data_IF_025024239050
#
_entry.id   IF_025024239050
#
_cell.length_a   1.000
_cell.length_b   1.000
_cell.length_c   1.000
_cell.angle_alpha   90.00
_cell.angle_beta   90.00
_cell.angle_gamma   90.00
#
_symmetry.space_group_name_H-M   'P 1'
#
loop_
_entity.id
_entity.type
_entity.pdbx_description
1 polymer ?
#
# COMPACT_ATOMS: atom_id res chain seq x y z
N UNK A 1 -3.56 -10.38 -18.58
CA UNK A 1 -2.83 -9.48 -19.46
C UNK A 1 -2.05 -8.93 -17.61
N UNK A 2 -0.49 -9.55 -17.66
CA UNK A 2 0.01 -8.87 -16.13
C UNK A 2 0.38 -7.70 -16.79
N UNK A 3 -0.08 -6.79 -15.85
CA UNK A 3 0.48 -5.26 -15.85
C UNK A 3 1.98 -5.14 -15.50
N UNK A 4 2.74 -4.85 -16.88
CA UNK A 4 4.02 -4.07 -16.76
C UNK A 4 4.38 -3.20 -15.55
N UNK A 5 3.60 -2.41 -15.56
CA UNK A 5 3.46 -1.14 -14.32
C UNK A 5 3.88 -1.76 -12.90
N UNK A 6 2.95 -2.65 -12.68
CA UNK A 6 3.16 -3.38 -11.19
C UNK A 6 4.35 -4.05 -11.47
N UNK A 7 5.16 -4.57 -11.94
CA UNK A 7 6.62 -5.45 -12.68
C UNK A 7 7.13 -4.25 -11.86
N UNK A 8 7.39 -2.81 -13.17
CA UNK A 8 8.11 -1.91 -13.09
C UNK A 8 8.27 -1.10 -11.57
N UNK A 9 6.90 -1.27 -10.81
CA UNK A 9 7.34 -0.51 -9.46
C UNK A 9 7.31 -1.37 -8.33
N UNK A 10 7.17 -2.59 -8.79
CA UNK A 10 8.36 -3.47 -7.45
C UNK A 10 9.33 -3.59 -7.65
N UNK A 11 9.81 -3.36 -9.00
CA UNK A 11 11.79 -3.93 -9.46
C UNK A 11 11.85 -2.59 -9.14
N UNK A 12 11.42 -1.56 -9.00
CA UNK A 12 11.66 -0.13 -8.32
C UNK A 12 11.72 0.32 -7.04
N UNK A 13 10.44 -0.36 -6.29
CA UNK A 13 11.07 -0.60 -4.75
C UNK A 13 12.55 -1.09 -4.31
N UNK A 14 12.38 -2.25 -5.01
CA UNK A 14 13.52 -2.82 -4.81
C UNK A 14 14.83 -2.28 -4.69
N UNK A 15 15.28 -1.51 -5.50
CA UNK A 15 16.31 -0.71 -5.61
C UNK A 15 16.49 0.06 -4.21
N UNK A 16 16.20 0.16 -3.51
CA UNK A 16 15.72 1.13 -2.13
C UNK A 16 15.72 0.50 -1.08
N UNK A 17 16.19 -0.80 -1.29
CA UNK A 17 16.19 -2.00 -0.03
C UNK A 17 17.76 -1.97 0.70
N UNK A 18 17.74 -1.63 1.55
CA UNK A 18 19.22 -1.30 2.60
C UNK A 18 19.27 -2.78 2.61
N UNK A 19 20.96 -3.51 2.71
CA UNK A 19 20.85 -5.29 3.02
C UNK A 19 21.20 -4.93 4.38
N UNK A 20 21.06 -3.62 5.58
CA UNK A 20 21.13 -3.90 6.45
C UNK A 20 19.99 -4.37 7.25
N UNK A 21 19.68 -5.27 7.80
CA UNK A 21 18.62 -6.01 9.33
C UNK A 21 17.78 -4.87 9.62
N UNK A 22 18.89 -3.96 9.76
CA UNK A 22 18.24 -3.08 11.51
C UNK A 22 17.66 -2.04 10.69
N UNK A 23 18.32 -1.41 9.63
CA UNK A 23 18.05 -0.16 9.01
C UNK A 23 16.70 -0.90 8.47
N UNK A 24 16.88 -1.80 7.93
CA UNK A 24 15.34 -2.76 7.16
C UNK A 24 14.18 -2.67 8.07
N UNK A 25 14.51 -3.42 9.04
CA UNK A 25 13.56 -3.36 10.43
C UNK A 25 13.08 -1.69 10.87
N UNK A 26 13.83 -0.67 11.06
CA UNK A 26 13.35 0.65 11.11
C UNK A 26 12.59 0.85 10.30
N UNK A 27 13.23 1.14 9.11
CA UNK A 27 12.48 1.72 7.87
C UNK A 27 10.51 0.66 8.08
N UNK A 28 10.75 -0.47 7.92
CA UNK A 28 9.41 -1.54 8.27
C UNK A 28 8.62 -0.55 9.58
N UNK A 29 8.79 0.10 10.79
CA UNK A 29 8.78 0.55 11.85
C UNK A 29 8.12 1.86 11.75
N UNK A 30 8.79 2.43 10.94
CA UNK A 30 8.03 4.06 10.22
C UNK A 30 7.22 4.17 9.25
N UNK A 31 7.59 2.98 8.74
CA UNK A 31 6.54 2.54 7.43
C UNK A 31 4.57 2.07 8.24
N UNK A 32 4.95 1.51 9.09
CA UNK A 32 3.64 0.14 9.92
C UNK A 32 2.63 1.62 10.71
N UNK A 33 3.79 2.92 11.19
CA UNK A 33 3.56 3.96 11.55
C UNK A 33 2.54 5.08 10.59
N UNK A 34 2.85 5.03 9.92
CA UNK A 34 2.64 5.89 8.83
C UNK A 34 1.06 5.79 8.62
N UNK A 35 0.06 6.87 8.53
CA UNK A 35 -0.74 7.08 8.41
C UNK A 35 -1.74 6.50 7.20
N UNK A 36 -0.75 6.22 6.43
CA UNK A 36 -1.58 5.80 5.09
C UNK A 36 -1.84 4.04 5.53
N UNK A 37 -0.93 3.64 6.25
CA UNK A 37 -1.10 1.84 6.82
C UNK A 37 -2.48 1.76 7.41
N UNK A 38 -3.12 3.22 8.20
CA UNK A 38 -4.33 2.88 8.76
C UNK A 38 -5.72 3.28 8.13
N UNK A 39 -5.51 4.26 7.12
CA UNK A 39 -6.49 4.89 5.75
C UNK A 39 -6.79 3.41 5.34
N UNK A 40 -6.28 2.29 5.18
CA UNK A 40 -6.90 1.03 4.46
C UNK A 40 -6.90 -0.28 4.90
N UNK A 41 -7.09 -0.25 6.11
CA UNK A 41 -8.24 -1.19 7.13
C UNK A 41 -9.47 -0.64 7.61
N UNK A 42 -10.28 -1.70 6.21
CA UNK A 42 -11.96 -1.55 6.08
C UNK A 42 -12.47 -1.70 7.19
N UNK A 43 -12.17 -2.42 8.11
CA UNK A 43 -12.78 -2.92 9.50
C UNK A 43 -11.96 -1.78 10.26
N UNK A 44 -11.12 -1.10 10.30
CA UNK A 44 -10.43 -0.21 11.56
C UNK A 44 -11.45 1.16 11.96
N UNK A 45 -12.37 1.24 12.80
CA UNK A 45 -12.73 2.61 13.24
C UNK A 45 -11.88 3.80 13.25
N UNK A 46 -12.20 4.48 12.37
CA UNK A 46 -11.06 5.73 12.21
C UNK A 46 -10.82 6.42 14.48
N UNK A 47 -12.44 6.21 14.07
CA UNK A 47 -12.14 6.91 15.88
C UNK A 47 -11.25 5.68 17.55
N UNK A 48 -10.87 4.53 16.34
CA UNK A 48 -10.78 3.92 17.72
C UNK A 48 -8.72 3.87 18.07
N UNK A 49 -8.65 4.88 17.05
CA UNK A 49 -6.82 4.87 16.94
C UNK A 49 -6.47 6.60 17.53
N UNK A 50 -5.35 6.81 18.81
CA UNK A 50 -4.60 8.13 18.97
C UNK A 50 -3.91 8.18 18.23
N UNK A 51 -3.90 9.21 17.07
CA UNK A 51 -3.03 9.64 16.40
C UNK A 51 -2.01 10.38 16.91
N UNK A 52 -2.19 11.31 18.10
CA UNK A 52 -1.35 11.56 18.37
C UNK A 52 -0.32 10.73 19.15
N UNK A 53 -0.71 9.28 19.94
CA UNK A 53 0.28 8.44 20.13
C UNK A 53 0.97 8.11 19.39
N UNK A 54 0.35 7.24 18.39
CA UNK A 54 1.09 7.18 17.12
C UNK A 54 2.16 7.78 16.08
N UNK A 55 1.70 9.04 16.23
CA UNK A 55 2.62 9.68 16.11
C UNK A 55 4.18 10.43 16.73
N UNK A 56 3.63 10.19 17.60
CA UNK A 56 4.69 10.11 19.07
C UNK A 56 5.73 8.87 18.71
N UNK A 57 5.54 7.94 18.76
CA UNK A 57 6.29 6.59 18.20
C UNK A 57 6.67 6.68 16.73
N UNK A 58 6.08 7.12 16.56
CA UNK A 58 6.56 7.27 14.76
C UNK A 58 8.01 8.26 14.87
N UNK A 59 8.17 9.42 15.71
CA UNK A 59 9.54 10.71 16.33
C UNK A 59 9.87 9.53 16.82
N UNK A 60 9.91 8.58 17.87
CA UNK A 60 10.79 8.35 18.53
C UNK A 60 11.40 7.38 17.57
N UNK A 61 10.60 6.55 16.55
CA UNK A 61 11.70 5.53 15.99
C UNK A 61 12.16 6.29 14.57
N UNK A 62 11.79 7.46 14.19
CA UNK A 62 12.34 8.63 13.22
C UNK A 62 13.88 8.72 13.93
N UNK A 63 13.73 9.42 15.52
CA UNK A 63 15.10 9.99 16.07
C UNK A 63 15.90 8.42 16.46
N UNK A 64 15.65 7.13 16.48
CA UNK A 64 16.73 5.89 16.70
C UNK A 64 17.48 5.61 15.69
N UNK A 65 16.16 5.57 14.19
CA UNK A 65 17.08 5.73 12.63
C UNK A 65 18.23 7.20 12.93
N UNK A 66 18.10 7.98 13.12
CA UNK A 66 18.93 9.10 12.96
C UNK A 66 19.95 8.88 13.49
N UNK A 67 19.74 8.51 14.57
CA UNK A 67 21.16 8.32 15.63
C UNK A 67 21.88 7.01 15.42
N UNK A 68 20.84 5.51 15.06
CA UNK A 68 21.82 4.54 14.31
C UNK A 68 22.89 4.94 13.35
N UNK A 69 22.16 5.46 12.51
CA UNK A 69 22.80 6.35 11.27
C UNK A 69 24.13 7.00 11.20
N UNK A 70 23.62 7.77 12.29
CA UNK A 70 24.82 8.40 12.39
C UNK A 70 25.95 7.84 13.17
N UNK A 71 25.95 6.99 13.81
CA UNK A 71 26.84 6.64 14.35
C UNK A 71 27.54 5.45 13.93
N UNK A 72 26.85 4.41 12.68
CA UNK A 72 27.06 3.56 11.99
C UNK A 72 28.24 4.08 11.00
N UNK A 73 27.40 4.98 10.21
CA UNK A 73 28.01 5.88 8.86
C UNK A 73 28.60 7.23 8.79
N UNK A 74 28.80 7.77 9.77
CA UNK A 74 28.79 9.29 9.99
C UNK A 74 27.90 10.26 9.41
N UNK A 75 27.84 11.41 9.67
CA UNK A 75 26.53 12.48 8.97
C UNK A 75 26.43 12.28 8.05
N UNK A 76 27.36 12.34 6.72
CA UNK A 76 27.00 12.48 5.24
C UNK A 76 26.79 11.08 4.61
N UNK A 77 27.07 10.21 5.01
CA UNK A 77 26.17 9.07 4.38
C UNK A 77 24.60 8.88 5.50
N UNK A 78 24.82 9.25 6.44
CA UNK A 78 23.65 9.17 7.27
C UNK A 78 22.34 9.88 6.83
N UNK A 79 22.81 11.44 5.93
CA UNK A 79 21.96 11.87 5.16
C UNK A 79 21.10 11.18 3.98
N UNK A 80 22.18 10.54 3.50
CA UNK A 80 22.20 9.44 2.41
C UNK A 80 21.37 8.48 2.52
N UNK A 81 21.36 7.99 3.20
CA UNK A 81 21.22 6.59 3.84
C UNK A 81 19.34 6.75 4.29
N UNK A 82 19.31 8.17 5.21
CA UNK A 82 17.85 8.54 5.45
C UNK A 82 16.84 8.80 4.64
N UNK A 83 17.73 9.43 3.65
CA UNK A 83 16.93 10.15 2.15
C UNK A 83 16.38 8.81 1.38
N UNK A 84 17.33 7.79 1.46
CA UNK A 84 16.78 6.36 0.32
C UNK A 84 15.99 5.87 1.44
N UNK A 85 15.71 5.36 2.96
CA UNK A 85 14.71 5.21 3.37
C UNK A 85 13.22 6.32 3.26
N UNK A 86 13.25 7.48 3.20
CA UNK A 86 11.93 8.45 2.49
C UNK A 86 11.56 7.65 1.31
N UNK A 87 12.52 7.72 0.56
CA UNK A 87 12.31 7.36 -0.96
C UNK A 87 11.61 5.85 -0.97
N UNK A 88 11.91 4.95 -0.43
CA UNK A 88 11.36 3.31 -0.11
C UNK A 88 10.10 3.60 0.79
N UNK A 89 9.55 4.35 1.34
CA UNK A 89 8.61 4.58 2.27
C UNK A 89 7.48 5.32 1.18
N UNK A 90 8.08 6.29 0.23
CA UNK A 90 7.10 6.40 -0.84
C UNK A 90 6.98 5.33 -2.09
N UNK A 91 7.51 4.78 -2.47
CA UNK A 91 7.44 3.96 -3.27
C UNK A 91 6.58 2.97 -3.09
N UNK A 92 6.74 2.25 -1.39
CA UNK A 92 6.19 1.52 -1.18
C UNK A 92 4.54 2.08 -1.03
N UNK A 93 4.26 2.81 -0.78
CA UNK A 93 3.08 3.81 -0.40
C UNK A 93 2.41 4.14 -2.02
N UNK A 94 3.25 4.01 -2.67
CA UNK A 94 2.63 4.34 -4.20
C UNK A 94 1.97 2.89 -4.80
N UNK A 95 3.12 1.85 -4.59
CA UNK A 95 2.33 0.43 -5.09
C UNK A 95 1.69 -0.19 -4.32
N UNK A 96 1.26 0.08 -3.13
CA UNK A 96 0.13 -0.23 -1.97
C UNK A 96 -1.33 0.64 -3.14
N UNK A 97 -1.27 1.88 -2.96
CA UNK A 97 -2.02 2.52 -3.65
C UNK A 97 -2.38 2.32 -5.22
N UNK A 98 -1.53 1.38 -5.82
CA UNK A 98 -1.50 1.17 -7.38
C UNK A 98 -1.96 -0.50 -7.01
N UNK A 99 -1.72 -1.39 -6.18
CA UNK A 99 -2.63 -2.41 -6.19
C UNK A 99 -4.02 -2.13 -5.67
N UNK A 100 -4.32 -1.62 -4.80
CA UNK A 100 -5.83 -1.36 -4.31
C UNK A 100 -6.45 -0.61 -5.59
N UNK A 101 -6.16 0.04 -6.21
CA UNK A 101 -7.17 0.49 -7.50
C UNK A 101 -7.57 -0.62 -7.97
N UNK A 102 -6.48 -1.87 -8.51
CA UNK A 102 -6.72 -2.88 -9.71
C UNK A 102 -7.78 -3.53 -8.97
N UNK A 103 -7.81 -3.91 -7.79
CA UNK A 103 -8.92 -4.48 -6.69
C UNK A 103 -9.95 -4.11 -6.91
N UNK A 104 -10.14 -2.95 -7.23
CA UNK A 104 -11.24 -1.87 -7.29
C UNK A 104 -12.13 -2.27 -8.31
N UNK A 105 -11.30 -2.37 -9.22
CA UNK A 105 -11.78 -3.58 -10.49
C UNK A 105 -12.49 -4.47 -10.49
N UNK A 106 -11.76 -5.20 -9.61
CA UNK A 106 -12.22 -6.85 -9.51
C UNK A 106 -13.93 -6.77 -9.06
N UNK A 107 -13.75 -6.52 -7.98
CA UNK A 107 -15.43 -6.10 -7.86
C UNK A 107 -16.41 -5.28 -8.72
N UNK A 108 -15.68 -4.48 -9.63
CA UNK A 108 -16.55 -4.50 -10.57
C UNK A 108 -17.02 -5.16 -12.03
N UNK A 109 -16.03 -5.90 -11.57
CA UNK A 109 -16.12 -7.14 -13.17
C UNK A 109 -16.93 -8.23 -12.60
N UNK A 110 -17.29 -8.80 -10.87
CA UNK A 110 -18.31 -9.63 -10.48
C UNK A 110 -19.63 -9.01 -10.54
N UNK A 111 -19.70 -7.50 -10.64
CA UNK A 111 -20.90 -7.09 -10.56
C UNK A 111 -21.33 -6.74 -11.67
N UNK A 112 -20.20 -6.55 -13.09
CA UNK A 112 -20.81 -6.85 -13.92
C UNK A 112 -21.48 -7.91 -14.57
N UNK A 113 -20.67 -9.34 -13.99
CA UNK A 113 -21.06 -10.80 -14.71
C UNK A 113 -22.32 -10.54 -14.06
N UNK A 114 -22.54 -10.57 -12.81
CA UNK A 114 -23.92 -10.46 -12.03
C UNK A 114 -25.31 -9.68 -12.99
N UNK A 115 -24.86 -8.41 -13.17
CA UNK A 115 -25.74 -7.79 -14.26
C UNK A 115 -25.77 -8.61 -15.55
N UNK A 116 -25.15 -8.87 -16.12
CA UNK A 116 -25.01 -9.76 -17.65
C UNK A 116 -25.70 -10.68 -17.73
N UNK A 117 -25.62 -12.02 -16.37
CA UNK A 117 -26.19 -13.22 -15.81
C UNK A 117 -27.54 -12.86 -15.88
N UNK A 118 -28.17 -11.50 -15.03
CA UNK A 118 -29.19 -11.37 -14.59
C UNK A 118 -30.10 -10.94 -16.17
N UNK A 119 -29.71 -9.65 -16.78
CA UNK A 119 -29.86 -9.57 -18.05
C UNK A 119 -30.35 -10.83 -18.94
N UNK A 120 -29.34 -11.92 -19.58
CA UNK A 120 -29.87 -12.74 -20.25
C UNK A 120 -30.87 -13.83 -19.70
N UNK A 121 -31.02 -13.82 -18.12
CA UNK A 121 -32.11 -14.59 -17.28
C UNK A 121 -33.74 -13.86 -18.04
N UNK A 122 -33.57 -12.37 -17.81
CA UNK A 122 -34.79 -11.93 -18.33
C UNK A 122 -34.97 -11.78 -20.10
N UNK A 123 -34.19 -11.91 -20.53
CA UNK A 123 -34.42 -11.49 -22.41
C UNK A 123 -35.17 -13.46 -22.39
N UNK A 124 -34.37 -14.02 -21.74
CA UNK A 124 -34.80 -15.40 -21.95
C UNK A 124 -36.46 -15.76 -21.00
N UNK A 125 -36.69 -14.74 -20.47
CA UNK A 125 -38.46 -15.13 -19.70
C UNK A 125 -38.93 -14.04 -20.55
N UNK A 126 -38.64 -13.04 -21.12
CA UNK A 126 -39.53 -12.17 -22.43
C UNK A 126 -39.81 -13.05 -23.61
N UNK A 127 -38.92 -13.74 -24.18
CA UNK A 127 -38.89 -14.87 -25.66
C UNK A 127 -40.30 -15.97 -25.06
N UNK A 128 -40.10 -16.31 -23.77
CA UNK A 128 -40.72 -17.40 -23.20
C UNK A 128 -42.63 -17.49 -23.69
N UNK A 129 -42.36 -15.78 -22.62
CA UNK A 129 -43.93 -15.34 -22.81
C UNK A 129 -44.59 -14.55 -24.40
N UNK A 130 -43.77 -14.14 -25.07
CA UNK A 130 -44.00 -13.92 -26.06
C UNK A 130 -44.11 -14.81 -27.24
N UNK A 131 -43.83 -15.79 -27.16
CA UNK A 131 -43.73 -17.17 -27.74
C UNK A 131 -45.70 -17.98 -27.29
N UNK A 132 -46.33 -17.29 -26.52
CA UNK A 132 -47.62 -17.99 -25.57
C UNK A 132 -48.39 -17.18 -26.60
#
# INVERSE_FOLDING_TARGET
MFDNRGIALTLWTMKFINPDIIIFKLALSLFALSKTNYLYSPNISIDSTNSSAIFHIQNKYAEVTWKYLNYRYGWYEAVKHFHNIIYWLVALTTSIIHVQTFNTHVDNIDSLVELTELTLILDDVEEIIDTK
#
